data_IF_836906596788
#
_entry.id   IF_836906596788
#
_cell.length_a   1.000
_cell.length_b   1.000
_cell.length_c   1.000
_cell.angle_alpha   90.00
_cell.angle_beta   90.00
_cell.angle_gamma   90.00
#
_symmetry.space_group_name_H-M   'P 1'
#
loop_
_entity.id
_entity.type
_entity.pdbx_description
1 polymer ?
#
# COMPACT_ATOMS: atom_id res chain seq x y z
N UNK A 1 -23.18 -3.43 -17.50
CA UNK A 1 -23.12 -3.34 -16.01
C UNK A 1 -21.72 -3.78 -15.84
N UNK A 2 -21.45 -2.66 -14.70
CA UNK A 2 -20.37 -2.74 -13.72
C UNK A 2 -20.00 -3.68 -12.98
N UNK A 3 -19.07 -4.42 -13.77
CA UNK A 3 -18.93 -5.60 -13.15
C UNK A 3 -18.61 -5.80 -11.26
N UNK A 4 -19.48 -6.69 -10.46
CA UNK A 4 -19.13 -6.72 -9.12
C UNK A 4 -17.97 -7.15 -8.26
N UNK A 5 -16.73 -6.53 -7.89
CA UNK A 5 -15.59 -6.59 -7.00
C UNK A 5 -14.97 -7.88 -6.64
N UNK A 6 -14.51 -9.10 -7.46
CA UNK A 6 -14.36 -10.36 -6.90
C UNK A 6 -12.81 -10.57 -5.97
N UNK A 7 -12.53 -11.19 -5.45
CA UNK A 7 -11.35 -11.72 -5.10
C UNK A 7 -10.49 -12.51 -5.90
N UNK A 8 -8.55 -12.50 -6.31
CA UNK A 8 -8.23 -13.50 -6.71
C UNK A 8 -8.60 -14.93 -6.35
N UNK A 9 -7.92 -16.01 -7.10
CA UNK A 9 -8.34 -17.60 -6.81
C UNK A 9 -7.92 -17.98 -5.31
N UNK A 10 -6.90 -17.58 -6.11
CA UNK A 10 -6.12 -18.16 -4.62
C UNK A 10 -6.54 -17.58 -3.27
N UNK A 11 -6.90 -16.51 -3.13
CA UNK A 11 -7.35 -15.70 -1.54
C UNK A 11 -8.94 -16.39 -1.66
N UNK A 12 -9.54 -16.27 -2.73
CA UNK A 12 -10.96 -16.84 -2.84
C UNK A 12 -11.25 -18.63 -1.93
N UNK A 13 -10.42 -19.26 -2.42
CA UNK A 13 -9.80 -20.47 -2.11
C UNK A 13 -9.43 -20.61 -0.08
N UNK A 14 -8.29 -19.87 -0.22
CA UNK A 14 -8.08 -19.50 1.25
C UNK A 14 -8.99 -19.22 2.26
N UNK A 15 -9.85 -18.26 1.83
CA UNK A 15 -10.79 -17.52 2.77
C UNK A 15 -12.15 -18.56 2.94
N UNK A 16 -12.10 -19.98 2.30
CA UNK A 16 -13.03 -20.84 2.22
C UNK A 16 -14.36 -21.26 1.36
N UNK A 17 -13.99 -20.55 0.17
CA UNK A 17 -14.79 -19.79 -1.17
C UNK A 17 -16.32 -19.69 -0.67
N UNK A 18 -16.18 -18.16 -0.06
CA UNK A 18 -17.72 -17.57 -0.27
C UNK A 18 -18.46 -17.38 -1.24
N UNK A 19 -18.05 -17.34 -1.77
CA UNK A 19 -18.77 -17.05 -3.23
C UNK A 19 -19.79 -18.42 -3.61
N UNK A 20 -18.97 -19.36 -3.39
CA UNK A 20 -19.23 -21.22 -3.55
C UNK A 20 -19.28 -21.73 -4.83
N UNK A 21 -18.08 -21.20 -6.01
CA UNK A 21 -17.79 -21.19 -6.98
C UNK A 21 -17.11 -22.98 -7.09
N UNK A 22 -17.66 -22.88 -8.35
CA UNK A 22 -17.61 -24.46 -8.64
C UNK A 22 -15.85 -24.95 -9.10
N UNK A 23 -15.35 -26.33 -9.12
CA UNK A 23 -14.03 -26.21 -9.23
C UNK A 23 -13.44 -26.18 -11.03
N UNK A 24 -14.62 -26.28 -11.76
CA UNK A 24 -14.36 -25.56 -13.22
C UNK A 24 -14.11 -23.92 -13.22
N UNK A 25 -14.97 -23.12 -12.35
CA UNK A 25 -15.20 -22.22 -12.22
C UNK A 25 -13.86 -21.52 -11.33
N UNK A 26 -13.53 -21.79 -10.68
CA UNK A 26 -12.20 -21.66 -10.17
C UNK A 26 -10.89 -21.74 -11.43
N UNK A 27 -10.98 -22.90 -11.76
CA UNK A 27 -9.73 -23.55 -12.92
C UNK A 27 -10.06 -22.27 -13.82
N UNK A 28 -11.29 -21.87 -14.44
CA UNK A 28 -11.51 -20.79 -15.28
C UNK A 28 -10.83 -19.63 -15.07
N UNK A 29 -11.40 -19.39 -13.86
CA UNK A 29 -10.60 -17.79 -13.57
C UNK A 29 -8.99 -17.72 -13.15
N UNK A 30 -8.79 -19.12 -12.67
CA UNK A 30 -6.93 -19.47 -12.05
C UNK A 30 -6.20 -19.05 -13.93
N UNK A 31 -7.21 -19.43 -14.69
CA UNK A 31 -6.50 -19.78 -16.07
C UNK A 31 -6.64 -17.85 -16.62
N UNK A 32 -7.45 -17.04 -16.56
CA UNK A 32 -8.06 -15.61 -16.69
C UNK A 32 -7.42 -15.16 -15.98
N UNK A 33 -6.60 -15.34 -14.92
CA UNK A 33 -5.82 -14.24 -13.97
C UNK A 33 -4.38 -14.13 -14.69
N UNK A 34 -4.73 -12.88 -14.90
CA UNK A 34 -3.35 -12.15 -15.85
C UNK A 34 -1.89 -12.49 -14.83
N UNK A 35 -0.95 -13.27 -15.07
CA UNK A 35 -0.19 -13.50 -14.41
C UNK A 35 1.12 -12.35 -14.70
N UNK A 36 1.13 -11.06 -14.20
CA UNK A 36 1.99 -10.45 -14.33
C UNK A 36 3.47 -10.56 -13.83
N UNK A 37 4.79 -10.67 -14.39
CA UNK A 37 5.76 -10.91 -14.19
C UNK A 37 6.08 -12.31 -13.55
N UNK A 38 7.56 -12.30 -12.99
CA UNK A 38 8.09 -13.64 -11.96
C UNK A 38 7.16 -13.59 -10.79
N UNK A 39 6.91 -14.52 -10.46
CA UNK A 39 6.49 -14.87 -9.38
C UNK A 39 7.71 -15.40 -8.02
N UNK A 40 8.97 -15.60 -8.44
CA UNK A 40 9.76 -16.04 -7.88
C UNK A 40 10.49 -15.27 -6.83
N UNK A 41 9.71 -14.69 -5.77
CA UNK A 41 10.50 -14.38 -4.52
C UNK A 41 11.88 -14.17 -4.44
N UNK A 42 12.94 -14.81 -5.11
CA UNK A 42 14.09 -15.01 -4.49
C UNK A 42 14.98 -14.21 -6.19
N UNK A 43 14.46 -13.86 -6.96
CA UNK A 43 14.59 -13.22 -8.43
C UNK A 43 14.40 -11.86 -7.70
N UNK A 44 13.87 -11.27 -7.21
CA UNK A 44 13.30 -9.82 -6.78
C UNK A 44 14.63 -9.48 -6.31
N UNK A 45 14.76 -8.38 -7.20
CA UNK A 45 16.41 -7.76 -6.79
C UNK A 45 15.71 -6.37 -6.33
N UNK A 46 16.07 -6.06 -4.89
CA UNK A 46 16.00 -5.04 -4.16
C UNK A 46 17.12 -3.77 -4.77
N UNK A 47 16.11 -2.46 -4.72
CA UNK A 47 16.79 -1.60 -5.61
C UNK A 47 17.71 -1.08 -4.60
N UNK A 48 18.88 0.09 -5.43
CA UNK A 48 20.04 0.07 -4.61
C UNK A 48 19.40 1.45 -3.20
N UNK A 49 18.71 2.37 -3.90
CA UNK A 49 18.05 3.51 -3.12
C UNK A 49 17.61 2.79 -1.50
N UNK A 50 16.56 1.59 -1.73
CA UNK A 50 16.46 0.70 -0.61
C UNK A 50 17.53 0.22 0.59
N UNK A 51 18.56 -0.77 -0.10
CA UNK A 51 19.82 -1.12 0.44
C UNK A 51 20.70 -0.12 1.40
N UNK A 52 20.80 1.10 0.80
CA UNK A 52 21.74 2.03 1.28
C UNK A 52 21.10 2.84 2.52
N UNK A 53 19.15 2.64 2.68
CA UNK A 53 18.57 2.93 3.95
C UNK A 53 18.19 2.13 4.82
N UNK A 54 18.84 2.09 6.06
CA UNK A 54 18.75 0.95 7.00
C UNK A 54 17.58 0.37 7.23
N UNK A 55 16.24 1.98 7.21
CA UNK A 55 15.44 1.27 8.63
C UNK A 55 14.33 0.67 6.61
N UNK A 56 14.29 0.89 5.35
CA UNK A 56 13.37 0.79 4.14
C UNK A 56 14.15 -0.62 3.90
N UNK A 57 15.94 -1.03 4.25
CA UNK A 57 16.02 -1.81 3.61
C UNK A 57 15.91 -3.06 4.75
N UNK A 58 15.48 -2.87 6.28
CA UNK A 58 15.02 -3.68 7.40
C UNK A 58 13.63 -4.43 7.10
N UNK A 59 12.57 -3.09 6.47
CA UNK A 59 11.24 -3.40 6.53
C UNK A 59 10.95 -4.23 4.79
N UNK A 60 11.98 -3.93 4.25
CA UNK A 60 11.94 -4.80 3.01
C UNK A 60 11.97 -6.61 2.87
N UNK A 61 13.59 -6.90 4.02
CA UNK A 61 13.33 -7.67 5.00
C UNK A 61 12.26 -8.46 5.54
N UNK A 62 11.68 -7.25 5.96
CA UNK A 62 10.74 -8.76 6.84
C UNK A 62 9.33 -8.68 5.88
N UNK A 63 8.97 -7.88 5.06
CA UNK A 63 8.07 -8.00 4.08
C UNK A 63 8.11 -9.01 3.01
N UNK A 64 9.52 -9.50 2.35
CA UNK A 64 9.77 -10.45 1.71
C UNK A 64 9.47 -11.94 2.52
N UNK A 65 9.92 -11.92 3.55
CA UNK A 65 9.53 -12.70 4.54
C UNK A 65 7.91 -13.03 4.69
N UNK A 66 7.39 -12.12 4.98
CA UNK A 66 5.74 -12.43 4.72
C UNK A 66 5.22 -13.00 3.88
N UNK A 67 5.77 -12.16 2.98
CA UNK A 67 5.67 -12.84 1.09
C UNK A 67 5.75 -14.17 0.61
N UNK A 68 6.95 -14.45 1.30
CA UNK A 68 7.59 -16.20 1.50
C UNK A 68 6.39 -17.04 1.93
N UNK A 69 6.12 -16.52 3.30
CA UNK A 69 5.33 -17.20 3.90
C UNK A 69 3.41 -17.53 3.25
N UNK A 70 3.37 -16.39 2.91
CA UNK A 70 2.07 -16.57 2.19
C UNK A 70 1.71 -17.20 1.52
N UNK A 71 3.26 -17.54 0.33
CA UNK A 71 3.51 -17.87 -1.16
C UNK A 71 3.21 -19.42 -0.94
N UNK A 72 4.22 -20.08 0.49
CA UNK A 72 4.11 -21.14 0.91
C UNK A 72 2.56 -22.19 0.68
N UNK A 73 1.60 -21.02 1.14
CA UNK A 73 0.27 -21.30 1.75
C UNK A 73 -0.37 -21.05 0.77
N UNK A 74 -0.18 -20.94 -0.81
CA UNK A 74 -0.73 -21.43 -2.09
C UNK A 74 -1.17 -19.55 -2.37
N UNK A 75 -0.86 -18.50 -1.89
CA UNK A 75 -1.14 -17.22 -1.61
C UNK A 75 0.31 -16.56 -1.96
N UNK A 76 -0.07 -16.62 -3.80
CA UNK A 76 1.14 -15.60 -4.55
C UNK A 76 0.58 -13.60 -4.22
N UNK A 77 1.36 -13.05 -3.81
CA UNK A 77 1.26 -12.13 -3.43
C UNK A 77 1.55 -11.04 -3.99
N UNK A 78 3.07 -11.35 -4.46
CA UNK A 78 4.29 -10.34 -4.92
C UNK A 78 4.44 -10.63 -5.93
N UNK A 79 4.81 -9.88 -7.05
CA UNK A 79 5.27 -10.52 -8.29
C UNK A 79 6.33 -9.45 -9.33
N UNK A 80 6.97 -9.56 -9.89
CA UNK A 80 8.11 -9.39 -10.10
C UNK A 80 7.49 -7.42 -10.43
N UNK A 81 6.96 -7.26 -11.39
CA UNK A 81 6.19 -5.96 -11.54
C UNK A 81 5.77 -4.91 -10.11
N UNK A 82 5.97 -5.77 -9.35
CA UNK A 82 5.18 -4.77 -7.74
C UNK A 82 6.44 -4.32 -6.84
N UNK A 83 8.09 -5.07 -7.56
CA UNK A 83 9.28 -4.32 -6.52
C UNK A 83 9.30 -2.66 -6.91
N UNK A 84 8.97 -2.65 -8.09
CA UNK A 84 8.90 -0.54 -7.79
C UNK A 84 7.95 -0.34 -6.50
N UNK A 85 6.77 -0.48 -6.12
CA UNK A 85 5.69 -0.51 -5.49
C UNK A 85 6.14 -0.36 -4.12
N UNK A 86 6.66 -1.71 -4.05
CA UNK A 86 7.04 -2.07 -2.90
C UNK A 86 8.68 -1.41 -2.02
N UNK A 87 9.42 -1.23 -3.37
CA UNK A 87 10.61 -0.01 -2.79
C UNK A 87 10.49 1.27 -2.77
N UNK A 88 9.52 1.59 -3.19
CA UNK A 88 8.90 2.89 -2.53
C UNK A 88 7.83 3.10 -1.37
N UNK A 89 7.26 2.19 -0.92
CA UNK A 89 6.74 1.96 0.37
C UNK A 89 7.71 2.03 0.80
N UNK A 90 8.91 0.99 1.22
CA UNK A 90 9.96 0.42 2.05
C UNK A 90 10.66 2.16 2.16
N UNK A 91 10.95 2.98 1.57
CA UNK A 91 11.62 4.29 1.56
C UNK A 91 10.87 5.43 2.14
N UNK A 92 9.48 5.62 1.68
CA UNK A 92 8.58 6.33 2.57
C UNK A 92 7.92 6.11 3.72
N UNK A 93 8.00 4.48 4.04
CA UNK A 93 8.26 4.09 5.54
C UNK A 93 9.38 4.41 6.12
N UNK A 94 10.51 5.01 5.31
CA UNK A 94 11.90 5.26 6.23
C UNK A 94 11.58 6.65 6.48
N UNK A 95 11.11 7.34 5.72
CA UNK A 95 11.26 8.99 5.57
C UNK A 95 9.90 9.23 6.77
N UNK A 96 8.82 8.63 6.34
CA UNK A 96 7.87 8.28 7.67
C UNK A 96 8.44 8.26 9.51
N UNK A 97 9.08 7.44 9.48
CA UNK A 97 10.12 7.35 10.62
C UNK A 97 11.09 8.96 11.09
N UNK A 98 11.69 9.16 9.97
CA UNK A 98 12.63 10.47 10.03
C UNK A 98 11.82 11.30 10.37
N UNK A 99 10.57 11.41 9.86
CA UNK A 99 9.56 12.52 9.89
C UNK A 99 8.71 12.79 11.78
N UNK A 100 8.45 11.68 12.08
CA UNK A 100 8.64 11.48 13.65
C UNK A 100 9.36 11.51 14.63
N UNK A 101 10.82 10.86 14.69
CA UNK A 101 11.82 11.45 15.16
C UNK A 101 12.00 13.46 14.95
N UNK A 102 11.78 14.35 13.92
CA UNK A 102 12.01 15.17 13.45
C UNK A 102 11.09 16.44 14.63
N UNK A 103 9.57 15.76 14.56
CA UNK A 103 8.31 16.06 15.43
C UNK A 103 8.99 15.49 16.54
N UNK A 104 9.47 14.72 17.11
CA UNK A 104 9.71 14.93 18.95
C UNK A 104 11.16 15.79 19.19
N UNK A 105 11.84 16.39 18.39
CA UNK A 105 12.82 16.62 18.57
C UNK A 105 12.28 17.85 18.64
N UNK A 106 11.75 18.65 17.66
CA UNK A 106 11.19 19.82 17.32
C UNK A 106 10.54 20.15 18.51
N UNK A 107 9.40 19.32 18.99
CA UNK A 107 8.69 19.26 20.46
C UNK A 107 9.37 19.77 21.77
N UNK A 108 10.59 18.70 21.60
CA UNK A 108 11.67 18.90 22.85
C UNK A 108 12.26 20.61 23.37
N UNK A 109 12.97 21.12 21.71
CA UNK A 109 12.83 22.11 21.42
C UNK A 109 12.09 23.47 22.10
N UNK A 110 10.76 23.37 21.53
CA UNK A 110 9.62 23.89 21.63
C UNK A 110 9.31 24.32 23.49
N UNK A 111 9.76 23.39 24.28
CA UNK A 111 9.48 23.11 25.66
C UNK A 111 10.83 23.85 26.79
N UNK A 112 11.61 24.31 25.68
CA UNK A 112 13.11 25.30 26.54
C UNK A 112 12.90 26.21 26.38
N UNK A 113 11.64 27.02 27.33
CA UNK A 113 11.45 28.22 27.35
C UNK A 113 12.34 28.87 28.12
N UNK A 114 13.12 28.46 28.92
CA UNK A 114 14.11 29.00 30.01
C UNK A 114 15.28 29.53 28.77
N UNK A 115 15.63 28.16 28.30
CA UNK A 115 16.82 29.26 27.29
C UNK A 115 16.73 29.88 26.50
N UNK A 116 15.35 30.39 26.24
CA UNK A 116 15.33 31.20 25.21
C UNK A 116 15.38 32.71 26.47
N UNK A 117 14.58 32.33 27.49
CA UNK A 117 14.10 33.34 28.96
C UNK A 117 15.81 33.66 29.01
N UNK A 118 17.22 32.55 29.66
CA UNK A 118 18.30 33.29 29.84
C UNK A 118 18.82 34.12 29.31
N UNK A 119 18.86 33.93 27.74
CA UNK A 119 19.80 34.34 26.57
C UNK A 119 18.62 35.75 26.48
N UNK A 120 17.33 35.97 26.14
CA UNK A 120 17.06 36.99 26.70
C UNK A 120 17.93 38.16 28.08
N UNK A 121 17.78 37.14 28.90
CA UNK A 121 18.10 38.33 30.14
C UNK A 121 19.04 38.46 30.06
N UNK A 122 20.66 38.07 29.53
CA UNK A 122 21.54 38.50 29.36
C UNK A 122 21.49 40.04 27.94
N UNK A 123 21.10 39.98 27.80
CA UNK A 123 20.47 41.43 27.09
C UNK A 123 20.20 42.46 27.84
N UNK A 124 21.14 43.19 28.43
CA UNK A 124 20.50 44.06 29.60
C UNK A 124 19.58 45.48 29.17
N UNK A 125 19.16 45.32 27.91
CA UNK A 125 18.53 46.45 27.02
C UNK A 125 17.27 46.41 27.01
N UNK A 126 16.60 44.85 26.94
CA UNK A 126 14.94 44.48 26.56
C UNK A 126 14.33 44.87 27.21
N UNK A 127 13.42 45.95 26.80
CA UNK A 127 12.06 46.70 27.49
C UNK A 127 11.29 45.14 28.01
N UNK A 128 10.40 45.19 28.40
CA UNK A 128 9.67 44.14 29.14
C UNK A 128 8.67 43.94 28.36
N UNK A 129 8.49 44.72 27.35
CA UNK A 129 7.03 44.73 26.14
C UNK A 129 8.05 44.14 24.96
N UNK A 130 8.83 44.29 24.57
CA UNK A 130 9.94 43.52 23.39
C UNK A 130 9.93 41.93 23.88
N UNK A 131 10.60 41.93 25.21
CA UNK A 131 10.88 40.36 25.71
C UNK A 131 9.46 39.53 25.46
N UNK A 132 8.33 39.81 25.78
CA UNK A 132 7.08 39.04 25.84
C UNK A 132 6.40 39.15 24.47
N UNK A 133 7.20 40.21 23.29
CA UNK A 133 7.00 40.21 22.10
C UNK A 133 7.76 39.13 21.26
N UNK A 134 8.66 39.51 21.55
CA UNK A 134 10.12 37.96 21.37
C UNK A 134 9.75 36.36 21.81
N UNK A 135 8.80 36.69 22.62
CA UNK A 135 8.78 35.08 23.31
C UNK A 135 7.32 34.47 22.57
N UNK A 136 6.63 35.34 21.99
CA UNK A 136 5.16 34.86 21.50
C UNK A 136 5.39 34.75 20.33
N UNK A 137 6.78 35.56 19.25
CA UNK A 137 7.02 35.49 18.06
C UNK A 137 7.34 33.71 17.71
N UNK A 138 8.86 33.48 18.85
CA UNK A 138 9.29 32.50 19.11
C UNK A 138 7.96 30.75 19.53
N UNK A 139 7.71 31.13 20.12
CA UNK A 139 6.22 30.34 20.47
C UNK A 139 5.47 30.02 19.14
N UNK A 140 4.96 31.03 18.22
CA UNK A 140 4.26 31.16 16.86
C UNK A 140 5.01 30.34 15.72
N UNK A 141 6.33 30.82 15.47
CA UNK A 141 7.19 29.94 14.96
C UNK A 141 7.59 28.67 14.86
N UNK A 142 7.49 28.10 16.25
CA UNK A 142 7.65 27.03 16.82
C UNK A 142 6.13 26.12 16.65
N UNK A 143 5.16 26.25 16.43
CA UNK A 143 3.76 25.95 16.49
C UNK A 143 3.98 25.84 15.16
N UNK A 144 4.27 26.68 14.20
CA UNK A 144 4.17 26.75 12.35
C UNK A 144 4.93 25.45 12.13
N UNK A 145 6.31 25.38 12.49
CA UNK A 145 7.19 24.12 12.86
C UNK A 145 6.77 23.14 12.79
N UNK A 146 5.86 22.54 14.15
CA UNK A 146 5.61 21.67 14.47
C UNK A 146 3.90 21.47 13.18
N UNK A 147 3.12 22.35 12.84
CA UNK A 147 2.41 22.11 11.76
C UNK A 147 2.25 21.51 10.68
N UNK A 148 3.68 22.06 10.27
CA UNK A 148 4.02 21.52 9.12
C UNK A 148 4.69 20.05 8.91
N UNK A 149 5.66 20.11 10.36
CA UNK A 149 6.08 18.80 10.30
C UNK A 149 4.80 16.96 10.28
N UNK A 150 3.84 17.98 11.33
CA UNK A 150 2.77 17.13 10.87
C UNK A 150 1.71 16.98 10.04
N UNK A 151 1.90 17.85 9.21
CA UNK A 151 0.82 18.00 8.11
C UNK A 151 1.88 16.81 6.77
N UNK A 152 3.52 16.87 7.10
CA UNK A 152 3.71 16.39 6.07
C UNK A 152 4.08 14.52 6.69
N UNK A 153 3.89 14.44 7.67
CA UNK A 153 3.52 13.11 8.68
C UNK A 153 2.04 12.27 8.25
N UNK A 154 1.36 13.64 7.62
CA UNK A 154 -0.29 13.16 7.63
C UNK A 154 -0.59 12.31 6.15
N UNK A 155 0.85 13.17 5.19
CA UNK A 155 0.51 13.09 3.85
C UNK A 155 1.16 12.00 3.71
N UNK A 156 2.27 11.39 4.35
CA UNK A 156 3.33 10.44 4.18
C UNK A 156 2.39 8.63 4.76
N UNK A 157 1.73 8.96 5.96
CA UNK A 157 0.92 8.03 6.26
C UNK A 157 -0.27 7.52 5.07
N UNK A 158 -1.06 8.80 4.36
CA UNK A 158 -1.89 8.40 3.45
C UNK A 158 -1.12 7.96 2.26
N UNK A 159 0.10 8.06 2.04
CA UNK A 159 0.50 7.51 0.75
C UNK A 159 0.74 6.17 1.05
N UNK A 160 1.70 5.79 2.84
CA UNK A 160 1.52 4.28 3.03
C UNK A 160 0.57 3.61 3.23
N UNK A 161 -0.95 4.05 3.17
CA UNK A 161 -1.68 3.29 3.50
C UNK A 161 -2.75 2.83 2.08
N UNK A 162 -2.47 4.37 0.70
CA UNK A 162 -2.62 4.18 -0.05
C UNK A 162 -1.63 2.98 -0.82
N UNK A 163 -0.51 2.72 -0.85
CA UNK A 163 0.37 1.55 -1.22
C UNK A 163 0.48 0.14 -0.57
N UNK A 164 0.36 0.35 0.49
CA UNK A 164 -0.50 -1.10 1.25
C UNK A 164 -1.31 -1.80 0.90
N UNK A 165 -2.20 -0.89 0.84
CA UNK A 165 -3.64 -1.63 -0.42
C UNK A 165 -2.90 -1.82 -1.31
N UNK A 166 -1.95 -0.94 -2.31
CA UNK A 166 -2.07 -1.70 -3.43
C UNK A 166 -1.05 -3.07 -3.52
N UNK A 167 -0.21 -3.26 -2.51
CA UNK A 167 1.00 -3.88 -2.39
C UNK A 167 0.26 -5.54 -1.70
N UNK A 168 -1.34 -5.19 -1.86
CA UNK A 168 -2.21 -6.22 -0.49
C UNK A 168 -0.98 -6.94 0.56
N UNK A 169 -0.94 -5.65 1.20
CA UNK A 169 -0.72 -5.91 3.08
C UNK A 169 -2.13 -5.49 3.38
N UNK A 170 -2.96 -5.42 3.39
CA UNK A 170 -4.62 -5.06 3.01
C UNK A 170 -5.28 -6.10 2.21
N UNK A 171 -6.20 -7.26 2.96
CA UNK A 171 -7.23 -7.54 2.10
C UNK A 171 -7.73 -7.80 0.94
N UNK A 172 -8.26 -5.92 1.01
CA UNK A 172 -9.58 -5.17 0.20
C UNK A 172 -8.92 -4.93 -0.96
N UNK A 173 -7.84 -4.39 -1.48
CA UNK A 173 -7.15 -4.11 -1.92
C UNK A 173 -7.05 -4.81 -3.53
N UNK A 174 -6.93 -6.16 -3.48
CA UNK A 174 -7.16 -7.78 -4.33
C UNK A 174 -7.85 -7.24 -5.14
N UNK A 175 -8.97 -6.79 -4.73
CA UNK A 175 -10.49 -7.01 -5.41
C UNK A 175 -10.60 -5.94 -6.41
N UNK A 176 -10.05 -5.23 -6.70
CA UNK A 176 -9.68 -4.55 -8.07
C UNK A 176 -9.38 -4.35 -9.27
N UNK A 177 -8.55 -5.52 -9.43
CA UNK A 177 -7.57 -5.73 -10.64
C UNK A 177 -8.23 -7.16 -11.63
N UNK A 178 -9.84 -7.68 -11.22
CA UNK A 178 -10.30 -8.87 -12.08
C UNK A 178 -10.94 -8.55 -13.44
N UNK A 179 -10.46 -9.55 -13.99
CA UNK A 179 -11.31 -9.29 -15.29
C UNK A 179 -12.71 -9.81 -15.75
N UNK A 180 -13.36 -9.13 -16.07
CA UNK A 180 -14.94 -9.67 -16.20
C UNK A 180 -14.93 -10.70 -16.60
N UNK A 181 -16.33 -12.28 -16.25
CA UNK A 181 -16.25 -13.44 -16.82
C UNK A 181 -16.76 -13.58 -18.56
N UNK A 182 -15.68 -14.50 -19.70
CA UNK A 182 -16.37 -14.58 -20.82
C UNK A 182 -17.63 -14.45 -20.57
N UNK A 183 -18.51 -13.84 -21.58
CA UNK A 183 -20.19 -14.32 -21.67
C UNK A 183 -19.82 -15.88 -22.06
N UNK A 184 -20.49 -16.90 -21.63
CA UNK A 184 -20.93 -18.04 -22.05
C UNK A 184 -21.85 -17.52 -23.48
N UNK A 185 -21.16 -18.21 -24.69
CA UNK A 185 -21.75 -18.01 -25.92
C UNK A 185 -23.08 -19.13 -25.86
N UNK A 186 -23.83 -18.77 -25.01
CA UNK A 186 -24.70 -19.55 -25.32
C UNK A 186 -25.64 -19.76 -27.05
N UNK A 187 -25.31 -21.07 -26.75
CA UNK A 187 -25.92 -21.27 -28.50
C UNK A 187 -27.16 -20.99 -28.65
N UNK A 188 -27.37 -20.33 -29.61
CA UNK A 188 -28.53 -19.09 -29.94
C UNK A 188 -29.28 -20.38 -30.08
N UNK A 189 -30.87 -20.04 -29.73
CA UNK A 189 -31.89 -21.17 -30.42
C UNK A 189 -32.38 -22.05 -31.58
N UNK A 190 -31.40 -20.98 -32.77
CA UNK A 190 -31.22 -21.32 -33.81
C UNK A 190 -30.13 -22.51 -34.01
N UNK A 191 -29.32 -22.61 -33.35
CA UNK A 191 -28.15 -23.36 -33.58
C UNK A 191 -28.03 -24.42 -33.06
N UNK A 192 -29.36 -24.96 -31.75
CA UNK A 192 -30.20 -25.87 -31.11
C UNK A 192 -30.74 -26.48 -32.30
N UNK A 193 -31.38 -25.83 -32.89
CA UNK A 193 -32.62 -26.14 -33.96
C UNK A 193 -32.01 -26.96 -34.89
N UNK A 194 -31.23 -26.47 -35.45
CA UNK A 194 -30.53 -26.80 -36.69
C UNK A 194 -29.70 -28.02 -36.64
N UNK A 195 -29.25 -28.13 -35.31
CA UNK A 195 -28.52 -29.72 -34.71
C UNK A 195 -29.66 -30.74 -34.51
N UNK A 196 -30.70 -30.14 -33.68
CA UNK A 196 -31.96 -31.51 -33.78
C UNK A 196 -32.69 -31.69 -35.37
N UNK A 197 -32.44 -30.74 -36.25
CA UNK A 197 -33.08 -31.52 -37.67
C UNK A 197 -31.43 -31.76 -38.73
N UNK A 198 -30.67 -31.89 -38.02
CA UNK A 198 -29.57 -32.45 -39.22
C UNK A 198 -29.40 -33.93 -38.69
N UNK A 199 -29.63 -34.41 -37.07
CA UNK A 199 -30.07 -35.56 -36.83
C UNK A 199 -31.35 -36.16 -37.15
N UNK A 200 -31.94 -35.98 -37.96
CA UNK A 200 -33.16 -36.68 -38.62
C UNK A 200 -33.18 -37.00 -39.98
N UNK A 201 -32.81 -37.31 -40.93
CA UNK A 201 -32.74 -37.88 -41.72
C UNK A 201 -31.75 -38.60 -42.35
N UNK A 202 -31.66 -40.07 -42.25
CA UNK A 202 -31.10 -40.84 -43.85
C UNK A 202 -32.14 -42.29 -43.25
N UNK A 203 -32.87 -42.83 -44.24
CA UNK A 203 -33.65 -43.64 -44.55
C UNK A 203 -33.30 -45.00 -44.45
#
# INVERSE_FOLDING_TARGET
>A
MPGRNAKPVALHVAEGNPNRLTKEQIAQRQEAEIKLGEADLKKLKRPKFVRDDKIANKLWGELIKMYEASAKQGVSLLTSSDVGTLALYCKTYSEYEQLLVHHQRISEIAIDEQLLHDYLDRYEEADEINLKALRYLSQLAAVEGILKVETAINKKMDMLLKMQDRLFLNPLAKVKNVPAPPKKKDTSAMSKFLNRRAGGHAP
#
